data_IF_213828862473
#
_entry.id   IF_213828862473
#
_cell.length_a   1.000
_cell.length_b   1.000
_cell.length_c   1.000
_cell.angle_alpha   90.00
_cell.angle_beta   90.00
_cell.angle_gamma   90.00
#
_symmetry.space_group_name_H-M   'P 1'
#
loop_
_entity.id
_entity.type
_entity.pdbx_description
1 polymer ?
2 non-polymer ?
3 non-polymer ?
4 non-polymer ?
5 water ?
#
# COMPACT_ATOMS: atom_id res chain seq x y z
N UNK A 3 1.80 22.56 -2.78
CA UNK A 3 0.69 23.18 -2.03
C UNK A 3 0.80 23.03 -0.50
N UNK A 4 1.78 22.26 0.01
CA UNK A 4 1.89 22.05 1.44
C UNK A 4 0.80 21.14 1.98
N UNK A 5 1.02 20.64 3.19
CA UNK A 5 0.36 19.38 3.51
C UNK A 5 -0.18 19.26 4.93
N UNK A 6 -0.67 20.35 5.53
CA UNK A 6 -1.36 20.15 6.82
C UNK A 6 -2.89 20.10 6.74
N UNK A 7 -3.48 20.33 5.56
CA UNK A 7 -4.93 20.55 5.49
C UNK A 7 -5.69 19.24 5.70
N UNK A 8 -7.03 19.35 5.77
CA UNK A 8 -7.85 18.21 6.17
C UNK A 8 -7.99 17.20 5.05
N UNK A 9 -7.99 17.67 3.80
CA UNK A 9 -7.90 16.76 2.66
C UNK A 9 -6.65 15.91 2.76
N UNK A 10 -5.52 16.55 3.05
CA UNK A 10 -4.28 15.84 3.37
C UNK A 10 -4.51 14.74 4.42
N UNK A 11 -5.12 15.12 5.55
CA UNK A 11 -5.34 14.17 6.63
C UNK A 11 -6.17 12.97 6.17
N UNK A 12 -7.24 13.20 5.41
CA UNK A 12 -8.03 12.09 4.90
C UNK A 12 -7.22 11.23 3.94
N UNK A 13 -6.36 11.86 3.14
CA UNK A 13 -5.51 11.12 2.21
C UNK A 13 -4.50 10.24 2.95
N UNK A 14 -3.97 10.73 4.07
CA UNK A 14 -2.98 9.96 4.81
C UNK A 14 -3.60 8.68 5.34
N UNK A 15 -4.73 8.79 6.04
CA UNK A 15 -5.39 7.60 6.58
C UNK A 15 -5.86 6.67 5.47
N UNK A 16 -6.31 7.24 4.35
CA UNK A 16 -6.67 6.45 3.18
C UNK A 16 -5.51 5.58 2.71
N UNK A 17 -4.32 6.19 2.56
CA UNK A 17 -3.15 5.41 2.19
C UNK A 17 -2.74 4.44 3.30
N UNK A 18 -2.79 4.89 4.57
CA UNK A 18 -2.40 4.00 5.66
C UNK A 18 -3.23 2.72 5.67
N UNK A 19 -4.53 2.84 5.39
CA UNK A 19 -5.40 1.68 5.47
C UNK A 19 -4.94 0.55 4.55
N UNK A 20 -4.52 0.89 3.33
CA UNK A 20 -3.91 -0.11 2.44
C UNK A 20 -2.54 -0.53 2.93
N UNK A 21 -1.63 0.43 3.04
CA UNK A 21 -0.23 0.09 3.32
C UNK A 21 -0.11 -0.65 4.63
N UNK A 22 -0.79 -0.17 5.68
CA UNK A 22 -0.63 -0.82 6.97
C UNK A 22 -1.50 -2.07 7.09
N UNK A 23 -2.60 -2.17 6.35
CA UNK A 23 -3.30 -3.44 6.26
C UNK A 23 -2.42 -4.52 5.65
N UNK A 24 -1.76 -4.21 4.54
CA UNK A 24 -0.90 -5.19 3.91
C UNK A 24 0.27 -5.56 4.80
N UNK A 25 0.91 -4.55 5.41
CA UNK A 25 2.06 -4.78 6.27
C UNK A 25 1.71 -5.70 7.43
N UNK A 26 0.52 -5.51 8.02
CA UNK A 26 0.13 -6.41 9.11
C UNK A 26 -0.01 -7.84 8.61
N UNK A 27 -0.53 -8.02 7.38
CA UNK A 27 -0.65 -9.38 6.83
C UNK A 27 0.72 -10.04 6.71
N UNK A 28 1.65 -9.37 6.03
CA UNK A 28 3.00 -9.91 5.88
C UNK A 28 3.67 -10.13 7.23
N UNK A 29 3.43 -9.24 8.19
CA UNK A 29 4.07 -9.38 9.49
C UNK A 29 3.58 -10.63 10.20
N UNK A 30 2.29 -10.91 10.12
CA UNK A 30 1.78 -12.12 10.75
C UNK A 30 2.42 -13.37 10.17
N UNK A 31 2.88 -13.31 8.92
CA UNK A 31 3.48 -14.48 8.29
C UNK A 31 4.99 -14.54 8.47
N UNK A 32 5.65 -13.42 8.78
CA UNK A 32 7.11 -13.34 8.73
C UNK A 32 7.80 -12.80 9.97
N UNK A 33 7.09 -12.62 11.08
CA UNK A 33 7.71 -11.94 12.21
C UNK A 33 8.56 -12.91 13.03
N UNK A 34 9.77 -12.46 13.39
CA UNK A 34 10.61 -13.19 14.32
C UNK A 34 10.46 -12.61 15.72
N UNK A 35 11.14 -13.23 16.69
CA UNK A 35 11.04 -12.79 18.07
C UNK A 35 11.57 -11.37 18.27
N UNK A 36 12.53 -10.93 17.43
CA UNK A 36 12.98 -9.54 17.54
C UNK A 36 11.87 -8.58 17.16
N UNK A 37 11.14 -8.89 16.10
CA UNK A 37 10.03 -8.05 15.69
C UNK A 37 8.99 -7.95 16.79
N UNK A 38 8.70 -9.06 17.47
CA UNK A 38 7.67 -9.02 18.51
C UNK A 38 8.13 -8.22 19.71
N UNK A 39 9.41 -8.27 20.03
CA UNK A 39 9.95 -7.42 21.08
C UNK A 39 9.73 -5.95 20.72
N UNK A 40 10.10 -5.55 19.51
CA UNK A 40 9.94 -4.17 19.07
C UNK A 40 8.49 -3.71 19.17
N UNK A 41 7.53 -4.59 18.86
CA UNK A 41 6.13 -4.19 18.94
C UNK A 41 5.66 -4.11 20.39
N UNK A 42 6.03 -5.09 21.21
CA UNK A 42 5.66 -5.07 22.63
C UNK A 42 6.34 -3.93 23.38
N UNK A 43 7.59 -3.61 23.04
CA UNK A 43 8.27 -2.46 23.61
C UNK A 43 7.47 -1.18 23.40
N UNK A 44 6.94 -1.00 22.18
CA UNK A 44 6.16 0.20 21.87
C UNK A 44 4.83 0.18 22.61
N UNK A 45 4.19 -0.99 22.71
CA UNK A 45 2.93 -1.07 23.45
C UNK A 45 3.13 -0.71 24.91
N UNK A 46 4.17 -1.27 25.54
CA UNK A 46 4.43 -1.00 26.96
C UNK A 46 4.62 0.49 27.19
N UNK A 47 5.31 1.16 26.26
CA UNK A 47 5.48 2.61 26.37
C UNK A 47 4.15 3.32 26.24
N UNK A 48 3.26 2.84 25.35
CA UNK A 48 1.96 3.49 25.20
C UNK A 48 1.11 3.29 26.43
N UNK A 49 1.12 2.09 26.99
CA UNK A 49 0.34 1.80 28.18
C UNK A 49 0.67 2.78 29.30
N UNK A 50 1.96 3.08 29.50
CA UNK A 50 2.39 4.09 30.46
C UNK A 50 2.04 5.52 30.04
N UNK A 51 1.59 5.73 28.80
CA UNK A 51 1.33 7.09 28.34
C UNK A 51 -0.16 7.36 28.19
N UNK A 52 -1.02 6.50 28.72
CA UNK A 52 -2.45 6.68 28.51
C UNK A 52 -2.94 7.98 29.14
N UNK A 53 -2.39 8.34 30.30
CA UNK A 53 -2.82 9.55 31.00
C UNK A 53 -2.44 10.80 30.21
N UNK A 54 -1.28 10.81 29.56
CA UNK A 54 -0.72 11.99 28.91
C UNK A 54 -0.28 11.66 27.47
N UNK A 55 -1.08 12.03 26.44
CA UNK A 55 -0.87 11.44 25.11
C UNK A 55 -0.08 12.24 24.07
N UNK A 56 0.68 13.28 24.45
CA UNK A 56 1.56 13.94 23.47
C UNK A 56 2.92 13.25 23.33
N UNK A 57 3.37 12.53 24.37
CA UNK A 57 4.49 11.61 24.26
C UNK A 57 4.09 10.31 23.60
N UNK A 58 2.80 10.00 23.63
CA UNK A 58 2.30 8.83 22.95
C UNK A 58 2.51 8.89 21.45
N UNK A 59 2.61 10.10 20.88
CA UNK A 59 2.79 10.25 19.44
C UNK A 59 3.90 9.37 18.92
N UNK A 60 5.12 9.55 19.45
CA UNK A 60 6.26 8.81 18.90
C UNK A 60 6.13 7.31 19.14
N UNK A 61 5.62 6.93 20.30
CA UNK A 61 5.45 5.52 20.60
C UNK A 61 4.38 4.89 19.72
N UNK A 62 3.35 5.65 19.38
CA UNK A 62 2.35 5.21 18.43
C UNK A 62 2.97 4.99 17.05
N UNK A 63 3.64 6.00 16.50
CA UNK A 63 4.32 5.81 15.21
C UNK A 63 5.29 4.64 15.30
N UNK A 64 6.02 4.53 16.41
CA UNK A 64 7.04 3.48 16.55
C UNK A 64 6.41 2.10 16.49
N UNK A 65 5.23 1.93 17.09
CA UNK A 65 4.55 0.63 17.03
C UNK A 65 4.24 0.25 15.59
N UNK A 66 3.72 1.19 14.80
CA UNK A 66 3.39 0.94 13.40
C UNK A 66 4.63 0.76 12.54
N UNK A 67 5.71 1.47 12.87
CA UNK A 67 6.95 1.27 12.14
C UNK A 67 7.49 -0.14 12.36
N UNK A 68 7.41 -0.63 13.61
CA UNK A 68 7.88 -1.99 13.88
C UNK A 68 7.10 -3.01 13.08
N UNK A 69 5.76 -2.84 13.01
CA UNK A 69 4.94 -3.68 12.14
C UNK A 69 5.46 -3.66 10.72
N UNK A 70 5.78 -2.48 10.21
CA UNK A 70 6.36 -2.40 8.86
C UNK A 70 7.69 -3.14 8.79
N UNK A 71 8.54 -3.00 9.81
CA UNK A 71 9.81 -3.71 9.76
C UNK A 71 9.59 -5.22 9.85
N UNK A 72 8.56 -5.66 10.57
CA UNK A 72 8.30 -7.09 10.65
C UNK A 72 7.91 -7.71 9.30
N UNK A 73 7.70 -6.93 8.23
CA UNK A 73 7.44 -7.56 6.95
C UNK A 73 8.69 -8.18 6.34
N UNK A 74 9.87 -7.78 6.78
CA UNK A 74 11.14 -8.31 6.23
C UNK A 74 11.25 -7.89 4.77
N UNK A 75 10.53 -6.83 4.41
CA UNK A 75 10.57 -6.31 3.03
C UNK A 75 11.22 -4.95 3.14
N UNK A 76 12.37 -4.80 2.55
CA UNK A 76 13.20 -3.59 2.64
C UNK A 76 12.40 -2.39 2.19
N UNK A 77 11.57 -2.52 1.18
CA UNK A 77 10.80 -1.36 0.69
C UNK A 77 9.76 -0.85 1.69
N UNK A 78 9.09 -1.72 2.42
CA UNK A 78 8.02 -1.22 3.32
C UNK A 78 8.57 -0.27 4.37
N UNK A 79 9.67 -0.61 5.02
CA UNK A 79 10.15 0.32 6.06
C UNK A 79 10.48 1.67 5.44
N UNK A 80 11.10 1.66 4.28
CA UNK A 80 11.47 2.95 3.66
C UNK A 80 10.24 3.80 3.39
N UNK A 81 9.15 3.23 2.92
CA UNK A 81 7.95 4.04 2.60
C UNK A 81 7.44 4.69 3.87
N UNK A 82 7.40 3.96 4.96
CA UNK A 82 6.95 4.59 6.21
C UNK A 82 7.94 5.69 6.58
N UNK A 83 9.24 5.47 6.41
CA UNK A 83 10.17 6.57 6.76
C UNK A 83 9.92 7.75 5.84
N UNK A 84 9.80 7.49 4.55
CA UNK A 84 9.56 8.56 3.58
C UNK A 84 8.31 9.39 3.92
N UNK A 85 7.35 8.79 4.63
CA UNK A 85 6.10 9.46 4.98
C UNK A 85 6.06 9.89 6.45
N UNK A 86 7.21 9.93 7.13
CA UNK A 86 7.20 10.09 8.58
C UNK A 86 6.50 11.38 9.02
N UNK A 87 6.66 12.49 8.27
CA UNK A 87 5.95 13.71 8.64
C UNK A 87 4.43 13.55 8.49
N UNK A 88 3.98 12.85 7.45
CA UNK A 88 2.55 12.64 7.29
C UNK A 88 2.00 11.75 8.40
N UNK A 89 2.76 10.71 8.77
CA UNK A 89 2.37 9.87 9.89
C UNK A 89 2.20 10.71 11.17
N UNK A 90 3.17 11.58 11.43
CA UNK A 90 3.13 12.37 12.66
C UNK A 90 1.92 13.27 12.68
N UNK A 91 1.67 13.99 11.57
CA UNK A 91 0.52 14.87 11.49
C UNK A 91 -0.78 14.12 11.76
N UNK A 92 -0.90 12.90 11.23
CA UNK A 92 -2.10 12.11 11.43
C UNK A 92 -2.15 11.58 12.86
N UNK A 93 -1.04 11.03 13.35
CA UNK A 93 -1.07 10.46 14.69
C UNK A 93 -1.25 11.56 15.74
N UNK A 94 -0.60 12.72 15.55
CA UNK A 94 -0.69 13.80 16.53
C UNK A 94 -2.10 14.40 16.58
N UNK A 95 -2.68 14.72 15.42
CA UNK A 95 -4.05 15.24 15.36
C UNK A 95 -5.04 14.30 16.03
N UNK A 96 -4.83 12.98 15.89
CA UNK A 96 -5.76 11.99 16.46
C UNK A 96 -5.60 11.85 17.96
N UNK A 97 -4.37 11.83 18.46
CA UNK A 97 -4.21 11.57 19.88
C UNK A 97 -4.68 12.77 20.70
N UNK A 98 -4.50 13.98 20.17
CA UNK A 98 -5.16 15.13 20.78
C UNK A 98 -6.67 14.93 20.84
N UNK A 99 -7.29 14.56 19.71
CA UNK A 99 -8.74 14.50 19.65
C UNK A 99 -9.32 13.48 20.63
N UNK A 100 -8.65 12.33 20.81
CA UNK A 100 -9.20 11.26 21.65
C UNK A 100 -8.98 11.49 23.14
N UNK A 101 -8.05 12.36 23.52
CA UNK A 101 -7.94 12.74 24.93
C UNK A 101 -9.14 13.56 25.40
N UNK A 102 -10.09 13.87 24.50
CA UNK A 102 -11.26 14.67 24.84
C UNK A 102 -12.36 13.83 25.51
N UNK A 103 -12.53 12.58 25.08
CA UNK A 103 -13.55 11.71 25.63
C UNK A 103 -12.92 10.75 26.62
N UNK A 104 -13.53 10.62 27.81
CA UNK A 104 -12.91 9.86 28.90
C UNK A 104 -12.73 8.39 28.50
N UNK A 105 -11.57 7.84 28.84
CA UNK A 105 -11.25 6.46 28.52
C UNK A 105 -11.01 6.13 27.05
N UNK A 106 -11.24 7.07 26.13
CA UNK A 106 -11.07 6.77 24.70
C UNK A 106 -9.66 6.32 24.38
N UNK A 107 -8.68 6.82 25.12
CA UNK A 107 -7.30 6.43 24.86
C UNK A 107 -7.06 4.98 25.25
N UNK A 108 -7.69 4.53 26.33
CA UNK A 108 -7.60 3.12 26.69
C UNK A 108 -8.25 2.26 25.62
N UNK A 109 -9.30 2.76 24.99
CA UNK A 109 -9.96 2.04 23.91
C UNK A 109 -9.06 1.97 22.69
N UNK A 110 -8.40 3.09 22.35
CA UNK A 110 -7.48 3.09 21.22
C UNK A 110 -6.29 2.18 21.51
N UNK A 111 -5.81 2.17 22.75
CA UNK A 111 -4.75 1.24 23.11
C UNK A 111 -5.11 -0.19 22.70
N UNK A 112 -6.36 -0.60 22.92
CA UNK A 112 -6.75 -1.97 22.60
C UNK A 112 -6.83 -2.19 21.09
N UNK A 113 -7.07 -1.13 20.30
CA UNK A 113 -6.96 -1.28 18.86
C UNK A 113 -5.55 -1.68 18.46
N UNK A 114 -4.55 -1.13 19.14
CA UNK A 114 -3.16 -1.53 18.90
C UNK A 114 -2.91 -2.94 19.38
N UNK A 115 -3.37 -3.27 20.59
CA UNK A 115 -3.17 -4.61 21.10
C UNK A 115 -3.79 -5.63 20.15
N UNK A 116 -4.96 -5.29 19.59
CA UNK A 116 -5.60 -6.23 18.69
C UNK A 116 -4.70 -6.55 17.52
N UNK A 117 -4.00 -5.55 16.97
CA UNK A 117 -3.07 -5.82 15.87
C UNK A 117 -1.90 -6.66 16.34
N UNK A 118 -1.47 -6.47 17.58
CA UNK A 118 -0.32 -7.21 18.08
C UNK A 118 -0.68 -8.67 18.30
N UNK A 119 -1.82 -8.93 18.93
CA UNK A 119 -2.24 -10.31 19.17
C UNK A 119 -2.40 -11.07 17.85
N UNK A 120 -3.06 -10.45 16.87
CA UNK A 120 -3.21 -11.10 15.57
C UNK A 120 -1.87 -11.43 14.94
N UNK A 121 -0.87 -10.55 15.10
CA UNK A 121 0.42 -10.84 14.47
C UNK A 121 1.17 -11.90 15.24
N UNK A 122 1.16 -11.81 16.57
CA UNK A 122 1.62 -12.90 17.42
C UNK A 122 1.01 -14.23 16.97
N UNK A 123 -0.33 -14.31 16.93
CA UNK A 123 -1.05 -15.55 16.64
C UNK A 123 -0.76 -16.13 15.25
N UNK A 124 -0.08 -15.40 14.38
CA UNK A 124 0.25 -15.92 13.07
C UNK A 124 -0.82 -15.77 12.01
N UNK A 125 -1.96 -15.13 12.33
CA UNK A 125 -3.13 -15.03 11.47
C UNK A 125 -3.09 -13.78 10.57
N UNK A 126 -2.78 -13.94 9.27
CA UNK A 126 -2.63 -12.74 8.42
C UNK A 126 -3.92 -11.96 8.19
N UNK A 127 -5.04 -12.63 7.91
CA UNK A 127 -6.27 -11.89 7.62
C UNK A 127 -6.81 -11.23 8.87
N UNK A 128 -6.65 -11.88 10.02
CA UNK A 128 -7.03 -11.23 11.26
C UNK A 128 -6.17 -9.98 11.52
N UNK A 129 -4.88 -10.08 11.21
CA UNK A 129 -3.98 -8.94 11.40
C UNK A 129 -4.35 -7.79 10.47
N UNK A 130 -4.58 -8.09 9.20
CA UNK A 130 -4.97 -7.04 8.26
C UNK A 130 -6.27 -6.37 8.71
N UNK A 131 -7.25 -7.16 9.18
CA UNK A 131 -8.51 -6.57 9.62
C UNK A 131 -8.29 -5.62 10.78
N UNK A 132 -7.52 -6.05 11.78
CA UNK A 132 -7.37 -5.21 12.96
C UNK A 132 -6.65 -3.92 12.61
N UNK A 133 -5.65 -4.02 11.72
CA UNK A 133 -4.90 -2.82 11.34
C UNK A 133 -5.77 -1.84 10.56
N UNK A 134 -6.58 -2.34 9.62
CA UNK A 134 -7.50 -1.43 8.94
C UNK A 134 -8.57 -0.91 9.90
N UNK A 135 -8.81 -1.59 11.01
CA UNK A 135 -9.80 -1.07 11.94
C UNK A 135 -9.26 0.06 12.82
N UNK A 136 -8.01 -0.04 13.32
CA UNK A 136 -7.42 1.09 14.05
C UNK A 136 -7.56 2.35 13.22
N UNK A 137 -7.29 2.25 11.92
CA UNK A 137 -7.26 3.43 11.06
C UNK A 137 -8.66 3.93 10.72
N UNK A 138 -9.55 3.01 10.31
CA UNK A 138 -10.95 3.38 10.05
C UNK A 138 -11.57 4.08 11.25
N UNK A 139 -11.32 3.55 12.45
CA UNK A 139 -11.85 4.15 13.67
C UNK A 139 -11.17 5.48 13.95
N UNK A 140 -9.86 5.57 13.68
CA UNK A 140 -9.16 6.82 13.92
C UNK A 140 -9.68 7.89 13.00
N UNK A 141 -9.94 7.52 11.74
CA UNK A 141 -10.47 8.49 10.79
C UNK A 141 -11.91 8.87 11.15
N UNK A 142 -12.67 7.93 11.67
CA UNK A 142 -14.05 8.20 12.01
C UNK A 142 -14.14 9.02 13.30
N UNK A 143 -13.24 8.80 14.27
CA UNK A 143 -13.15 9.68 15.43
C UNK A 143 -12.80 11.10 15.03
N UNK A 144 -12.18 11.29 13.86
CA UNK A 144 -11.87 12.60 13.33
C UNK A 144 -12.87 13.08 12.29
N UNK A 145 -13.92 12.29 12.01
CA UNK A 145 -14.97 12.69 11.07
C UNK A 145 -14.42 12.93 9.66
N UNK A 146 -13.44 12.12 9.25
CA UNK A 146 -12.80 12.35 7.95
C UNK A 146 -13.71 11.94 6.79
N UNK A 147 -14.56 10.92 6.99
CA UNK A 147 -15.45 10.43 5.94
C UNK A 147 -14.65 9.96 4.72
N UNK A 148 -13.97 8.84 4.91
CA UNK A 148 -13.21 8.20 3.84
C UNK A 148 -14.16 7.62 2.80
N UNK B 5 18.74 -13.03 -12.43
CA UNK B 5 18.99 -14.42 -12.08
C UNK B 5 19.21 -14.56 -10.58
N UNK B 6 20.28 -13.96 -10.07
CA UNK B 6 20.52 -13.91 -8.63
C UNK B 6 19.73 -12.80 -7.95
N UNK B 7 18.92 -12.05 -8.70
CA UNK B 7 18.12 -10.96 -8.16
C UNK B 7 16.66 -11.36 -7.95
N UNK B 8 16.38 -12.68 -7.93
CA UNK B 8 15.01 -13.13 -7.72
C UNK B 8 14.44 -12.60 -6.41
N UNK B 9 15.25 -12.62 -5.35
CA UNK B 9 14.73 -12.22 -4.03
C UNK B 9 14.34 -10.74 -4.01
N UNK B 10 15.05 -9.90 -4.76
CA UNK B 10 14.73 -8.47 -4.74
C UNK B 10 13.55 -8.13 -5.64
N UNK B 11 13.41 -8.82 -6.77
CA UNK B 11 12.23 -8.62 -7.59
C UNK B 11 10.97 -9.08 -6.86
N UNK B 12 11.09 -10.13 -6.06
CA UNK B 12 9.91 -10.60 -5.33
C UNK B 12 9.47 -9.59 -4.28
N UNK B 13 10.40 -8.85 -3.68
CA UNK B 13 10.01 -7.88 -2.66
C UNK B 13 9.38 -6.65 -3.30
N UNK B 14 9.85 -6.26 -4.49
CA UNK B 14 9.17 -5.24 -5.29
C UNK B 14 7.76 -5.70 -5.66
N UNK B 15 7.62 -6.92 -6.18
CA UNK B 15 6.29 -7.37 -6.56
C UNK B 15 5.41 -7.51 -5.33
N UNK B 16 6.00 -7.94 -4.22
CA UNK B 16 5.28 -8.00 -2.95
C UNK B 16 4.72 -6.63 -2.55
N UNK B 17 5.56 -5.61 -2.55
CA UNK B 17 5.09 -4.28 -2.19
C UNK B 17 4.10 -3.73 -3.21
N UNK B 18 4.37 -3.90 -4.51
CA UNK B 18 3.46 -3.43 -5.54
C UNK B 18 2.07 -4.01 -5.35
N UNK B 19 1.99 -5.26 -4.89
CA UNK B 19 0.71 -5.92 -4.77
C UNK B 19 -0.19 -5.20 -3.80
N UNK B 20 0.37 -4.70 -2.70
CA UNK B 20 -0.46 -3.94 -1.77
C UNK B 20 -0.67 -2.51 -2.26
N UNK B 21 0.40 -1.85 -2.70
CA UNK B 21 0.26 -0.48 -3.17
C UNK B 21 -0.71 -0.36 -4.34
N UNK B 22 -0.59 -1.26 -5.32
CA UNK B 22 -1.37 -1.11 -6.56
C UNK B 22 -2.77 -1.69 -6.42
N UNK B 23 -2.95 -2.76 -5.66
CA UNK B 23 -4.31 -3.20 -5.36
C UNK B 23 -5.13 -2.10 -4.70
N UNK B 24 -4.57 -1.47 -3.67
CA UNK B 24 -5.27 -0.39 -3.02
C UNK B 24 -5.52 0.79 -3.95
N UNK B 25 -4.51 1.16 -4.74
CA UNK B 25 -4.70 2.24 -5.72
C UNK B 25 -5.83 1.90 -6.71
N UNK B 26 -5.84 0.67 -7.25
CA UNK B 26 -6.85 0.35 -8.26
C UNK B 26 -8.25 0.44 -7.69
N UNK B 27 -8.44 -0.03 -6.45
CA UNK B 27 -9.72 0.11 -5.79
C UNK B 27 -10.07 1.56 -5.56
N UNK B 28 -9.09 2.37 -5.17
CA UNK B 28 -9.32 3.80 -5.02
C UNK B 28 -9.70 4.44 -6.35
N UNK B 29 -8.95 4.12 -7.40
CA UNK B 29 -9.23 4.73 -8.70
C UNK B 29 -10.63 4.37 -9.17
N UNK B 30 -11.05 3.13 -8.92
CA UNK B 30 -12.40 2.72 -9.30
C UNK B 30 -13.45 3.60 -8.65
N UNK B 31 -13.19 4.10 -7.44
CA UNK B 31 -14.17 4.99 -6.82
C UNK B 31 -14.06 6.43 -7.32
N UNK B 32 -12.87 6.90 -7.70
CA UNK B 32 -12.62 8.34 -7.88
C UNK B 32 -12.23 8.77 -9.30
N UNK B 33 -12.00 7.84 -10.22
CA UNK B 33 -11.61 8.18 -11.59
C UNK B 33 -12.60 9.13 -12.23
N UNK B 34 -12.08 10.04 -13.07
CA UNK B 34 -12.91 10.91 -13.89
C UNK B 34 -12.57 10.66 -15.36
N UNK B 35 -13.26 11.38 -16.26
CA UNK B 35 -13.09 11.15 -17.70
C UNK B 35 -11.66 11.41 -18.16
N UNK B 36 -10.97 12.38 -17.54
CA UNK B 36 -9.55 12.58 -17.83
C UNK B 36 -8.71 11.38 -17.43
N UNK B 37 -9.05 10.74 -16.31
CA UNK B 37 -8.29 9.57 -15.86
C UNK B 37 -8.47 8.42 -16.82
N UNK B 38 -9.72 8.16 -17.23
CA UNK B 38 -10.03 7.12 -18.21
C UNK B 38 -9.24 7.30 -19.49
N UNK B 39 -9.29 8.53 -20.05
CA UNK B 39 -8.53 8.82 -21.26
C UNK B 39 -7.05 8.58 -21.04
N UNK B 40 -6.52 9.02 -19.89
CA UNK B 40 -5.10 8.82 -19.62
C UNK B 40 -4.76 7.34 -19.52
N UNK B 41 -5.60 6.55 -18.85
CA UNK B 41 -5.36 5.10 -18.83
C UNK B 41 -5.56 4.47 -20.20
N UNK B 42 -6.58 4.92 -20.94
CA UNK B 42 -6.87 4.30 -22.25
C UNK B 42 -5.77 4.62 -23.26
N UNK B 43 -5.28 5.86 -23.26
CA UNK B 43 -4.15 6.19 -24.13
C UNK B 43 -2.94 5.31 -23.82
N UNK B 44 -2.70 5.06 -22.54
CA UNK B 44 -1.61 4.17 -22.16
C UNK B 44 -1.83 2.77 -22.69
N UNK B 45 -3.07 2.25 -22.57
CA UNK B 45 -3.34 0.91 -23.10
C UNK B 45 -3.09 0.87 -24.60
N UNK B 46 -3.53 1.92 -25.32
CA UNK B 46 -3.29 1.99 -26.77
C UNK B 46 -1.80 2.00 -27.09
N UNK B 47 -1.00 2.75 -26.32
CA UNK B 47 0.45 2.70 -26.53
C UNK B 47 0.98 1.30 -26.29
N UNK B 48 0.49 0.60 -25.25
CA UNK B 48 0.95 -0.76 -25.01
C UNK B 48 0.49 -1.71 -26.10
N UNK B 49 -0.69 -1.46 -26.67
CA UNK B 49 -1.18 -2.31 -27.76
C UNK B 49 -0.26 -2.22 -28.97
N UNK B 50 0.19 -1.01 -29.29
CA UNK B 50 1.12 -0.83 -30.40
C UNK B 50 2.44 -1.54 -30.15
N UNK B 51 2.91 -1.57 -28.90
CA UNK B 51 4.22 -2.12 -28.56
C UNK B 51 4.29 -3.64 -28.69
N UNK B 52 3.15 -4.30 -28.94
CA UNK B 52 3.19 -5.71 -29.33
C UNK B 52 4.00 -5.91 -30.61
N UNK B 53 3.90 -4.96 -31.55
CA UNK B 53 4.69 -5.01 -32.78
C UNK B 53 6.12 -4.56 -32.53
N UNK B 54 6.31 -3.35 -32.00
CA UNK B 54 7.66 -2.82 -31.79
C UNK B 54 7.95 -2.70 -30.30
N UNK B 55 8.97 -3.39 -29.78
CA UNK B 55 9.18 -3.44 -28.33
C UNK B 55 9.73 -2.14 -27.71
N UNK B 56 10.17 -1.19 -28.51
CA UNK B 56 10.87 -0.02 -27.97
C UNK B 56 9.95 0.79 -27.07
N UNK B 57 10.45 1.15 -25.89
CA UNK B 57 9.78 2.00 -24.90
C UNK B 57 8.54 1.32 -24.28
N UNK B 58 8.42 0.00 -24.42
CA UNK B 58 7.31 -0.71 -23.80
C UNK B 58 7.32 -0.62 -22.29
N UNK B 59 8.51 -0.57 -21.70
CA UNK B 59 8.63 -0.41 -20.25
C UNK B 59 7.97 0.90 -19.82
N UNK B 60 8.26 1.98 -20.55
CA UNK B 60 7.71 3.28 -20.19
C UNK B 60 6.19 3.28 -20.30
N UNK B 61 5.65 2.63 -21.33
CA UNK B 61 4.19 2.60 -21.47
C UNK B 61 3.53 1.71 -20.42
N UNK B 62 4.18 0.61 -20.03
CA UNK B 62 3.69 -0.19 -18.92
C UNK B 62 3.65 0.64 -17.64
N UNK B 63 4.78 1.26 -17.27
CA UNK B 63 4.83 2.08 -16.06
C UNK B 63 3.85 3.24 -16.14
N UNK B 64 3.75 3.89 -17.31
CA UNK B 64 2.81 4.99 -17.45
C UNK B 64 1.37 4.53 -17.23
N UNK B 65 1.09 3.25 -17.50
CA UNK B 65 -0.25 2.75 -17.21
C UNK B 65 -0.48 2.66 -15.70
N UNK B 66 0.45 2.05 -14.97
CA UNK B 66 0.28 1.94 -13.53
C UNK B 66 0.35 3.30 -12.86
N UNK B 67 1.20 4.21 -13.38
CA UNK B 67 1.21 5.57 -12.84
C UNK B 67 -0.14 6.27 -13.07
N UNK B 68 -0.76 6.05 -14.22
CA UNK B 68 -2.06 6.67 -14.49
C UNK B 68 -3.13 6.19 -13.52
N UNK B 69 -3.12 4.90 -13.16
CA UNK B 69 -4.06 4.40 -12.16
C UNK B 69 -3.82 5.11 -10.83
N UNK B 70 -2.56 5.31 -10.48
CA UNK B 70 -2.25 6.01 -9.23
C UNK B 70 -2.75 7.46 -9.27
N UNK B 71 -2.55 8.16 -10.40
CA UNK B 71 -3.13 9.50 -10.54
C UNK B 71 -4.64 9.44 -10.34
N UNK B 72 -5.29 8.38 -10.83
CA UNK B 72 -6.75 8.31 -10.74
C UNK B 72 -7.27 8.08 -9.32
N UNK B 73 -6.39 7.75 -8.36
CA UNK B 73 -6.84 7.73 -6.95
C UNK B 73 -7.17 9.12 -6.46
N UNK B 74 -6.55 10.15 -7.04
CA UNK B 74 -6.68 11.54 -6.60
C UNK B 74 -6.21 11.71 -5.15
N UNK B 75 -5.30 10.84 -4.72
CA UNK B 75 -4.64 10.91 -3.43
C UNK B 75 -3.17 11.09 -3.73
N UNK B 76 -2.60 12.23 -3.29
CA UNK B 76 -1.29 12.65 -3.75
C UNK B 76 -0.18 11.74 -3.27
N UNK B 77 -0.43 10.96 -2.22
CA UNK B 77 0.63 10.12 -1.69
C UNK B 77 0.77 8.82 -2.49
N UNK B 78 -0.29 8.39 -3.19
CA UNK B 78 -0.11 7.25 -4.10
C UNK B 78 0.83 7.62 -5.25
N UNK B 79 0.71 8.82 -5.79
CA UNK B 79 1.61 9.21 -6.87
C UNK B 79 3.03 9.38 -6.37
N UNK B 80 3.19 10.00 -5.18
CA UNK B 80 4.53 10.23 -4.62
C UNK B 80 5.28 8.94 -4.41
N UNK B 81 4.62 7.93 -3.84
CA UNK B 81 5.31 6.67 -3.55
C UNK B 81 5.70 5.94 -4.82
N UNK B 82 4.84 6.00 -5.85
CA UNK B 82 5.18 5.36 -7.10
C UNK B 82 6.30 6.11 -7.81
N UNK B 83 6.29 7.44 -7.73
CA UNK B 83 7.43 8.20 -8.23
C UNK B 83 8.67 7.90 -7.40
N UNK B 84 8.48 7.74 -6.10
CA UNK B 84 9.58 7.45 -5.20
C UNK B 84 10.22 6.10 -5.53
N UNK B 85 9.41 5.14 -5.97
CA UNK B 85 9.87 3.78 -6.24
C UNK B 85 10.09 3.54 -7.73
N UNK B 86 10.15 4.61 -8.54
CA UNK B 86 10.23 4.47 -9.98
C UNK B 86 11.37 3.57 -10.43
N UNK B 87 12.52 3.66 -9.74
CA UNK B 87 13.67 2.84 -10.13
C UNK B 87 13.39 1.36 -9.95
N UNK B 88 12.78 1.01 -8.81
CA UNK B 88 12.37 -0.37 -8.57
C UNK B 88 11.33 -0.80 -9.59
N UNK B 89 10.40 0.08 -9.93
CA UNK B 89 9.40 -0.27 -10.93
C UNK B 89 10.06 -0.58 -12.28
N UNK B 90 10.96 0.29 -12.72
CA UNK B 90 11.63 0.11 -14.01
C UNK B 90 12.39 -1.22 -14.06
N UNK B 91 13.09 -1.56 -12.97
CA UNK B 91 13.86 -2.79 -12.98
C UNK B 91 12.96 -4.01 -13.03
N UNK B 92 11.82 -3.96 -12.34
CA UNK B 92 10.89 -5.08 -12.39
C UNK B 92 10.20 -5.18 -13.74
N UNK B 93 9.67 -4.06 -14.23
CA UNK B 93 8.91 -4.07 -15.48
C UNK B 93 9.81 -4.47 -16.64
N UNK B 94 11.04 -3.94 -16.70
CA UNK B 94 11.91 -4.25 -17.82
C UNK B 94 12.40 -5.69 -17.76
N UNK B 95 12.69 -6.19 -16.56
CA UNK B 95 12.97 -7.61 -16.40
C UNK B 95 11.80 -8.47 -16.89
N UNK B 96 10.58 -8.10 -16.52
CA UNK B 96 9.42 -8.94 -16.83
C UNK B 96 9.08 -8.90 -18.31
N UNK B 97 9.22 -7.74 -18.95
CA UNK B 97 8.78 -7.64 -20.34
C UNK B 97 9.75 -8.33 -21.30
N UNK B 98 11.06 -8.26 -21.03
CA UNK B 98 12.03 -9.01 -21.85
C UNK B 98 11.86 -10.50 -21.66
N UNK B 99 11.60 -10.95 -20.43
CA UNK B 99 11.34 -12.37 -20.20
C UNK B 99 10.09 -12.82 -20.93
N UNK B 100 9.10 -11.92 -21.06
CA UNK B 100 7.80 -12.27 -21.63
C UNK B 100 7.82 -12.33 -23.14
N UNK B 101 8.71 -11.55 -23.78
CA UNK B 101 8.88 -11.64 -25.21
C UNK B 101 9.41 -13.01 -25.63
N UNK B 102 10.07 -13.73 -24.73
CA UNK B 102 10.67 -15.02 -25.04
C UNK B 102 9.65 -16.10 -25.44
N UNK B 103 8.43 -16.06 -24.91
CA UNK B 103 7.41 -17.03 -25.29
C UNK B 103 6.36 -16.38 -26.18
N UNK B 104 5.88 -17.14 -27.18
CA UNK B 104 5.31 -16.54 -28.38
C UNK B 104 4.12 -15.63 -28.07
N UNK B 105 3.02 -16.19 -27.59
CA UNK B 105 1.86 -15.35 -27.39
C UNK B 105 1.78 -14.74 -26.02
N UNK B 106 2.91 -14.64 -25.32
CA UNK B 106 2.88 -14.27 -23.91
C UNK B 106 2.48 -12.80 -23.72
N UNK B 107 3.13 -11.88 -24.45
CA UNK B 107 2.92 -10.45 -24.23
C UNK B 107 1.48 -10.03 -24.49
N UNK B 108 0.75 -10.74 -25.37
CA UNK B 108 -0.68 -10.44 -25.54
C UNK B 108 -1.48 -10.85 -24.32
N UNK B 109 -1.16 -12.00 -23.73
CA UNK B 109 -1.78 -12.43 -22.47
C UNK B 109 -1.60 -11.33 -21.41
N UNK B 110 -0.37 -10.82 -21.28
CA UNK B 110 -0.08 -9.76 -20.33
C UNK B 110 -0.93 -8.52 -20.64
N UNK B 111 -1.09 -8.20 -21.92
CA UNK B 111 -1.86 -7.02 -22.28
C UNK B 111 -3.30 -7.12 -21.80
N UNK B 112 -3.86 -8.33 -21.78
CA UNK B 112 -5.20 -8.53 -21.25
C UNK B 112 -5.26 -8.30 -19.74
N UNK B 113 -4.21 -8.69 -19.01
CA UNK B 113 -4.15 -8.37 -17.59
C UNK B 113 -4.29 -6.88 -17.36
N UNK B 114 -3.59 -6.05 -18.15
CA UNK B 114 -3.70 -4.60 -18.00
C UNK B 114 -5.12 -4.13 -18.28
N UNK B 115 -5.65 -4.53 -19.45
CA UNK B 115 -7.03 -4.21 -19.83
C UNK B 115 -8.01 -4.56 -18.70
N UNK B 116 -7.86 -5.74 -18.09
CA UNK B 116 -8.79 -6.14 -17.04
C UNK B 116 -8.79 -5.17 -15.86
N UNK B 117 -7.65 -4.55 -15.55
CA UNK B 117 -7.64 -3.55 -14.47
C UNK B 117 -8.43 -2.33 -14.88
N UNK B 118 -8.21 -1.86 -16.12
CA UNK B 118 -8.93 -0.69 -16.61
C UNK B 118 -10.44 -0.96 -16.62
N UNK B 119 -10.84 -2.14 -17.08
CA UNK B 119 -12.26 -2.45 -17.15
C UNK B 119 -12.90 -2.37 -15.78
N UNK B 120 -12.27 -2.98 -14.77
CA UNK B 120 -12.83 -2.94 -13.42
C UNK B 120 -12.96 -1.50 -12.93
N UNK B 121 -11.92 -0.69 -13.16
CA UNK B 121 -11.94 0.71 -12.74
C UNK B 121 -13.03 1.49 -13.48
N UNK B 122 -13.15 1.26 -14.79
CA UNK B 122 -14.21 1.94 -15.56
C UNK B 122 -15.59 1.59 -15.03
N UNK B 123 -15.78 0.33 -14.62
CA UNK B 123 -17.06 -0.10 -14.05
C UNK B 123 -17.33 0.51 -12.68
N UNK B 124 -16.32 1.08 -12.04
CA UNK B 124 -16.51 1.54 -10.67
C UNK B 124 -16.66 0.41 -9.67
N UNK B 125 -15.92 -0.69 -9.85
CA UNK B 125 -16.00 -1.89 -9.02
C UNK B 125 -14.69 -2.03 -8.26
N UNK B 126 -14.60 -1.52 -7.03
CA UNK B 126 -13.29 -1.44 -6.35
C UNK B 126 -12.71 -2.79 -5.98
N UNK B 127 -13.54 -3.73 -5.52
CA UNK B 127 -13.04 -5.08 -5.24
C UNK B 127 -12.58 -5.77 -6.53
N UNK B 128 -13.32 -5.59 -7.62
CA UNK B 128 -12.87 -6.15 -8.90
C UNK B 128 -11.59 -5.49 -9.37
N UNK B 129 -11.49 -4.17 -9.19
CA UNK B 129 -10.28 -3.44 -9.54
C UNK B 129 -9.08 -3.94 -8.76
N UNK B 130 -9.25 -4.07 -7.43
CA UNK B 130 -8.16 -4.52 -6.58
C UNK B 130 -7.70 -5.93 -6.96
N UNK B 131 -8.65 -6.82 -7.25
CA UNK B 131 -8.25 -8.17 -7.64
C UNK B 131 -7.58 -8.18 -9.01
N UNK B 132 -8.08 -7.39 -9.97
CA UNK B 132 -7.44 -7.35 -11.28
C UNK B 132 -6.00 -6.88 -11.17
N UNK B 133 -5.76 -5.84 -10.37
CA UNK B 133 -4.41 -5.30 -10.25
C UNK B 133 -3.46 -6.29 -9.60
N UNK B 134 -3.95 -7.05 -8.61
CA UNK B 134 -3.06 -7.97 -7.93
C UNK B 134 -2.87 -9.26 -8.70
N UNK B 135 -3.91 -9.71 -9.42
CA UNK B 135 -3.71 -10.87 -10.29
C UNK B 135 -2.62 -10.59 -11.30
N UNK B 136 -2.60 -9.37 -11.84
CA UNK B 136 -1.57 -8.96 -12.80
C UNK B 136 -0.17 -9.08 -12.20
N UNK B 137 0.00 -8.66 -10.95
CA UNK B 137 1.33 -8.76 -10.36
C UNK B 137 1.69 -10.18 -10.00
N UNK B 138 0.73 -10.92 -9.43
CA UNK B 138 0.91 -12.35 -9.18
C UNK B 138 1.36 -13.08 -10.44
N UNK B 139 0.57 -12.99 -11.51
CA UNK B 139 0.93 -13.70 -12.75
C UNK B 139 2.28 -13.22 -13.28
N UNK B 140 2.54 -11.91 -13.17
CA UNK B 140 3.84 -11.40 -13.59
C UNK B 140 4.96 -11.98 -12.73
N UNK B 141 4.70 -12.19 -11.43
CA UNK B 141 5.69 -12.81 -10.56
C UNK B 141 5.87 -14.30 -10.90
N UNK B 142 4.76 -15.01 -11.16
CA UNK B 142 4.84 -16.39 -11.65
C UNK B 142 5.70 -16.49 -12.91
N UNK B 143 5.38 -15.67 -13.92
CA UNK B 143 6.16 -15.66 -15.16
C UNK B 143 7.64 -15.46 -14.89
N UNK B 144 7.99 -14.82 -13.78
CA UNK B 144 9.39 -14.62 -13.45
C UNK B 144 9.91 -15.70 -12.49
N UNK B 145 9.08 -16.66 -12.12
CA UNK B 145 9.49 -17.77 -11.25
C UNK B 145 9.95 -17.28 -9.88
N UNK B 146 9.35 -16.18 -9.39
CA UNK B 146 9.50 -15.71 -8.02
C UNK B 146 8.47 -16.42 -7.13
N UNK B 147 8.67 -16.35 -5.81
CA UNK B 147 7.89 -17.20 -4.89
C UNK B 147 7.39 -16.41 -3.69
N UNK B 148 6.36 -15.59 -3.90
CA UNK B 148 5.68 -14.92 -2.78
C UNK B 148 4.87 -15.93 -1.96
#
# INVERSE_FOLDING_TARGET
>A
VSAGLDDREQLASVYELRMELEGGAAALAARRRNATDLAAMAEALAALEANLDHPEQGVEHDIAFHVAIAAATHNRYYQDLLQYLNLQLRLAVSTARTNSRRQEGLTAVVHQEHVAVYDAILAGDPDRARLAATRHLQQAASRLRLDLLS
>B
VSAGLDDREQLASVYELRMELEGGAAALAARRRNATDLAAMAEALAALEANLDHPEQGVEHDIAFHVAIAAATHNRYYQDLLQYLNLQLRLAVSTARTNSRRQEGLTAVVHQEHVAVYDAILAGDPDRARLAATRHLQQAASRLRLDLLS
#
